data_IF_545577634675
#
_entry.id   IF_545577634675
#
_cell.length_a   1.000
_cell.length_b   1.000
_cell.length_c   1.000
_cell.angle_alpha   90.00
_cell.angle_beta   90.00
_cell.angle_gamma   90.00
#
_symmetry.space_group_name_H-M   'P 1'
#
loop_
_entity.id
_entity.type
_entity.pdbx_description
1 polymer ?
#
# COMPACT_ATOMS: atom_id res chain seq x y z
N UNK A 1 47.97 61.05 -6.65
CA UNK A 1 46.40 60.36 -6.75
C UNK A 1 45.67 59.44 -6.55
N UNK A 2 45.93 59.20 -5.56
CA UNK A 2 45.09 57.52 -4.71
C UNK A 2 43.81 57.67 -5.32
N UNK A 3 43.40 56.92 -6.27
CA UNK A 3 41.56 56.06 -6.18
C UNK A 3 41.34 55.24 -5.63
N UNK A 4 40.76 54.44 -4.24
CA UNK A 4 39.94 53.69 -4.07
C UNK A 4 38.56 53.23 -4.54
N UNK A 5 38.72 52.24 -5.62
CA UNK A 5 37.59 51.90 -5.51
C UNK A 5 36.99 50.65 -4.88
N UNK A 6 35.64 51.03 -3.93
CA UNK A 6 34.78 50.38 -3.36
C UNK A 6 34.02 49.38 -3.91
N UNK A 7 34.31 47.82 -3.82
CA UNK A 7 33.69 47.37 -4.66
C UNK A 7 32.26 46.94 -3.66
N UNK A 8 31.51 47.10 -3.56
CA UNK A 8 30.25 46.41 -2.94
C UNK A 8 29.80 45.11 -3.63
N UNK A 9 29.82 44.08 -2.90
CA UNK A 9 29.33 42.86 -2.77
C UNK A 9 28.37 42.46 -2.16
N UNK A 10 27.49 42.55 -3.31
CA UNK A 10 25.65 42.40 -2.89
C UNK A 10 25.91 40.41 -2.91
N UNK A 11 25.50 40.30 -1.36
CA UNK A 11 25.22 38.52 -0.99
C UNK A 11 23.84 38.70 -1.25
N UNK A 12 23.45 37.47 -2.57
CA UNK A 12 22.78 36.99 -2.90
C UNK A 12 22.24 36.17 -1.84
N UNK A 13 21.36 35.95 -0.89
CA UNK A 13 20.68 34.66 -0.06
C UNK A 13 19.87 34.00 -0.78
N UNK A 14 20.28 32.89 -1.01
CA UNK A 14 19.18 32.12 -1.43
C UNK A 14 18.43 31.54 -0.53
N UNK A 15 16.92 31.77 -0.46
CA UNK A 15 16.22 31.47 0.55
C UNK A 15 15.77 29.75 -0.40
N UNK A 16 16.97 28.69 0.20
CA UNK A 16 16.23 27.62 -0.14
C UNK A 16 14.66 27.24 1.13
N UNK A 17 13.79 27.33 0.21
CA UNK A 17 12.26 26.99 0.37
C UNK A 17 12.49 25.55 0.89
N UNK A 18 12.13 25.21 1.73
CA UNK A 18 11.91 23.92 2.76
C UNK A 18 10.41 23.45 1.91
N UNK A 19 10.17 22.97 0.48
CA UNK A 19 9.43 22.09 0.42
C UNK A 19 8.63 21.16 1.24
N UNK A 20 8.16 21.40 2.22
CA UNK A 20 7.63 20.31 3.48
C UNK A 20 6.42 20.10 3.39
N UNK A 21 6.32 19.20 2.04
CA UNK A 21 4.91 18.61 1.11
C UNK A 21 4.48 18.14 2.95
N UNK A 22 3.31 18.42 3.10
CA UNK A 22 2.34 17.62 4.14
C UNK A 22 2.07 16.28 3.74
N UNK A 23 3.03 15.28 3.71
CA UNK A 23 2.41 13.91 3.39
C UNK A 23 1.65 13.21 4.74
N UNK A 24 0.47 13.30 4.09
CA UNK A 24 -0.72 12.88 5.36
C UNK A 24 -0.70 11.60 5.31
N UNK A 25 0.01 11.45 6.50
CA UNK A 25 -0.12 10.19 7.09
C UNK A 25 -1.07 9.08 6.52
N UNK A 26 -0.85 7.68 6.12
CA UNK A 26 -2.05 6.29 5.69
C UNK A 26 -2.94 6.50 6.79
N UNK A 27 -4.12 5.97 6.61
CA UNK A 27 -5.21 5.86 7.40
C UNK A 27 -4.98 4.41 7.87
N UNK A 28 -4.02 3.27 7.37
CA UNK A 28 -3.63 2.29 8.03
C UNK A 28 -2.49 1.51 6.91
N UNK A 29 -2.47 0.12 7.02
CA UNK A 29 -1.47 -0.36 6.08
C UNK A 29 -2.08 -2.14 5.80
N UNK A 30 -1.51 -2.48 4.70
CA UNK A 30 -2.06 -3.30 4.19
C UNK A 30 -0.89 -4.64 3.65
N UNK A 31 -1.09 -5.43 4.20
CA UNK A 31 0.08 -6.98 4.15
C UNK A 31 -0.76 -7.91 3.23
N UNK A 32 0.32 -8.81 2.79
CA UNK A 32 -0.65 -10.04 2.48
C UNK A 32 0.09 -11.55 3.16
N UNK A 33 -1.12 -12.29 3.14
CA UNK A 33 -0.53 -13.59 3.64
C UNK A 33 -0.86 -14.86 2.76
N UNK A 34 -0.78 -15.82 2.84
CA UNK A 34 -1.65 -17.09 2.76
C UNK A 34 -2.24 -17.75 3.32
N UNK A 35 -3.82 -18.06 2.51
CA UNK A 35 -4.46 -18.99 2.96
C UNK A 35 -4.18 -20.23 3.14
N UNK A 36 -4.37 -21.18 4.15
CA UNK A 36 -4.49 -22.91 3.86
C UNK A 36 -4.74 -23.37 2.72
N UNK A 37 -4.68 -22.72 1.73
CA UNK A 37 -5.20 -23.56 0.09
C UNK A 37 -4.21 -22.93 -0.42
N UNK A 38 -3.08 -22.13 -0.27
CA UNK A 38 -2.45 -21.31 -0.87
C UNK A 38 -2.52 -19.73 -1.72
N UNK A 39 -4.36 -19.56 -1.63
CA UNK A 39 -4.38 -18.43 -2.34
C UNK A 39 -3.92 -16.53 -1.31
N UNK A 40 -3.31 -15.71 -1.70
CA UNK A 40 -3.52 -14.66 -1.51
C UNK A 40 -4.67 -14.26 -0.42
N UNK A 41 -3.94 -14.05 0.37
CA UNK A 41 -5.38 -12.78 1.38
C UNK A 41 -4.58 -11.73 2.61
N UNK A 42 -5.57 -10.80 1.69
CA UNK A 42 -5.20 -9.50 2.14
C UNK A 42 -5.63 -9.26 3.75
N UNK A 43 -4.35 -8.46 4.34
CA UNK A 43 -4.52 -8.34 5.90
C UNK A 43 -4.38 -6.87 6.08
N UNK A 44 -5.67 -5.96 6.33
CA UNK A 44 -5.98 -4.89 6.23
C UNK A 44 -6.01 -4.30 7.85
N UNK A 45 -5.31 -3.28 8.12
CA UNK A 45 -5.26 -2.75 9.27
C UNK A 45 -5.53 -0.91 9.69
N UNK A 46 -6.60 -0.56 10.16
CA UNK A 46 -6.37 0.90 9.71
C UNK A 46 -6.87 1.85 11.00
N UNK A 47 -6.88 2.86 10.90
CA UNK A 47 -7.25 4.21 11.73
C UNK A 47 -8.26 4.50 11.45
N UNK A 48 -9.21 5.24 12.39
CA UNK A 48 -10.46 5.80 11.98
C UNK A 48 -11.53 4.73 11.11
N UNK A 49 -11.81 5.71 9.82
CA UNK A 49 -12.92 4.98 9.24
C UNK A 49 -12.36 3.18 8.10
N UNK A 50 -13.16 2.39 8.07
CA UNK A 50 -12.85 1.25 7.64
C UNK A 50 -12.67 1.32 5.73
N UNK A 51 -11.66 0.67 5.34
CA UNK A 51 -11.70 0.80 3.28
C UNK A 51 -13.67 0.38 3.31
N UNK A 52 -13.71 1.25 2.00
CA UNK A 52 -14.97 0.75 1.65
C UNK A 52 -14.87 -0.70 0.27
N UNK A 53 -13.70 -1.09 -0.30
CA UNK A 53 -13.04 -1.73 -0.82
C UNK A 53 -11.86 -1.63 -1.30
N UNK A 54 -11.04 -2.85 -1.51
CA UNK A 54 -9.77 -3.67 -1.99
C UNK A 54 -9.51 -2.90 -3.52
N UNK A 55 -8.68 -2.33 -3.78
CA UNK A 55 -8.00 -2.66 -4.58
C UNK A 55 -6.52 -2.96 -5.30
N UNK A 56 -6.78 -3.79 -6.28
CA UNK A 56 -5.41 -4.79 -6.24
C UNK A 56 -5.01 -4.06 -7.88
N UNK A 57 -3.70 -3.98 -8.20
CA UNK A 57 -3.50 -3.62 -9.67
C UNK A 57 -2.19 -4.62 -9.76
N UNK A 58 -1.41 -4.89 -11.14
CA UNK A 58 -0.43 -5.82 -11.54
C UNK A 58 0.67 -4.08 -12.48
N UNK A 59 1.78 -4.51 -11.94
CA UNK A 59 2.20 -3.90 -12.99
C UNK A 59 2.89 -4.04 -14.01
N UNK A 60 2.60 -3.16 -15.10
CA UNK A 60 2.49 -3.12 -16.56
C UNK A 60 4.16 -3.87 -16.84
N UNK A 61 3.47 -5.18 -17.50
CA UNK A 61 4.71 -6.35 -17.96
C UNK A 61 5.84 -5.99 -19.48
N UNK A 62 5.19 -4.82 -19.81
CA UNK A 62 6.01 -4.33 -20.88
C UNK A 62 6.19 -2.99 -20.84
N UNK A 63 7.07 -2.19 -21.87
CA UNK A 63 7.05 -1.14 -22.47
C UNK A 63 6.33 -0.40 -23.61
N UNK A 64 5.77 -1.21 -24.15
CA UNK A 64 5.04 -1.24 -25.08
C UNK A 64 3.45 -1.32 -25.80
N UNK A 65 2.91 -1.41 -24.24
CA UNK A 65 1.53 -1.46 -24.13
C UNK A 65 1.12 -0.02 -23.64
N UNK A 66 0.16 0.50 -24.19
CA UNK A 66 -0.58 1.91 -22.99
C UNK A 66 -1.45 0.87 -21.91
N UNK A 67 -0.70 1.10 -20.47
CA UNK A 67 -1.14 0.50 -19.17
C UNK A 67 -2.81 0.66 -19.33
N UNK A 68 -3.46 -0.47 -19.84
CA UNK A 68 -4.48 -1.13 -19.82
C UNK A 68 -4.80 -0.87 -17.95
N UNK A 69 -4.94 -0.26 -16.86
CA UNK A 69 -4.72 -0.79 -15.59
C UNK A 69 -6.08 -1.68 -15.45
N UNK A 70 -5.32 -3.13 -15.27
CA UNK A 70 -5.83 -3.98 -14.89
C UNK A 70 -5.92 -4.23 -13.55
N UNK A 71 -7.46 -4.14 -13.17
CA UNK A 71 -7.76 -4.07 -11.86
C UNK A 71 -8.85 -5.45 -11.06
N UNK A 72 -8.32 -6.13 -9.76
CA UNK A 72 -9.11 -6.36 -9.13
C UNK A 72 -9.63 -5.54 -7.97
N UNK A 73 -11.10 -4.95 -7.98
CA UNK A 73 -12.10 -5.06 -7.17
C UNK A 73 -12.65 -5.08 -6.45
N UNK A 74 -12.66 -5.06 -5.15
CA UNK A 74 -13.59 -5.83 -4.07
C UNK A 74 -13.84 -5.08 -3.59
N UNK A 75 -15.25 -4.89 -3.17
CA UNK A 75 -16.05 -4.04 -2.23
C UNK A 75 -16.47 -4.98 -0.72
N UNK A 76 -16.22 -4.24 0.05
CA UNK A 76 -16.01 -3.97 1.61
C UNK A 76 -17.62 -4.67 1.94
N UNK A 77 -18.20 -5.54 2.97
CA UNK A 77 -19.15 -4.87 3.62
C UNK A 77 -18.95 -4.03 4.61
N UNK A 78 -19.90 -3.98 5.35
CA UNK A 78 -19.88 -2.80 6.55
C UNK A 78 -18.97 -3.52 7.54
N UNK A 79 -17.69 -3.14 7.66
CA UNK A 79 -16.67 -3.30 8.49
C UNK A 79 -17.16 -2.94 9.91
N UNK A 80 -16.59 -3.79 10.78
CA UNK A 80 -16.28 -3.68 11.86
C UNK A 80 -14.82 -3.67 13.10
N UNK A 81 -14.62 -2.84 13.88
CA UNK A 81 -13.32 -2.90 14.42
C UNK A 81 -12.14 -2.12 13.55
N UNK A 82 -10.89 -2.73 13.18
CA UNK A 82 -9.98 -1.79 13.19
C UNK A 82 -9.06 -2.72 12.26
N UNK A 83 -9.49 -3.90 11.93
CA UNK A 83 -9.05 -4.65 10.99
C UNK A 83 -9.57 -5.75 10.08
N UNK A 84 -9.06 -5.98 8.63
CA UNK A 84 -9.86 -7.18 8.24
C UNK A 84 -9.20 -8.15 7.27
N UNK A 85 -9.50 -9.03 6.93
CA UNK A 85 -8.86 -10.36 5.89
C UNK A 85 -9.92 -10.45 4.92
N UNK A 86 -9.21 -10.57 3.70
CA UNK A 86 -10.00 -10.72 2.59
C UNK A 86 -9.31 -12.04 1.69
N UNK A 87 -9.83 -13.22 1.15
CA UNK A 87 -9.08 -13.94 0.32
C UNK A 87 -9.44 -13.37 -1.18
N UNK A 88 -8.38 -13.26 -1.90
CA UNK A 88 -7.97 -12.34 -3.51
C UNK A 88 -8.99 -12.96 -4.65
N UNK A 89 -9.19 -14.70 -4.42
CA UNK A 89 -9.78 -15.43 -4.69
C UNK A 89 -10.96 -15.98 -4.43
N UNK A 90 -10.93 -15.88 -3.21
CA UNK A 90 -12.61 -16.56 -3.17
C UNK A 90 -12.71 -15.34 -1.31
N UNK A 91 -13.16 -14.49 -1.77
CA UNK A 91 -13.52 -13.65 -1.36
C UNK A 91 -15.60 -14.12 -0.27
N UNK A 92 -15.02 -14.23 0.71
CA UNK A 92 -15.78 -14.71 1.81
C UNK A 92 -17.04 -13.53 1.97
N UNK A 93 -17.66 -13.72 3.23
CA UNK A 93 -17.91 -13.34 4.30
C UNK A 93 -19.17 -11.47 3.94
N UNK A 94 -19.34 -11.56 3.09
CA UNK A 94 -19.80 -10.34 2.16
C UNK A 94 -19.02 -9.14 1.22
N UNK A 95 -17.97 -9.75 1.23
CA UNK A 95 -16.92 -9.23 0.46
C UNK A 95 -17.70 -9.61 -1.09
N UNK A 96 -17.66 -8.75 -1.89
CA UNK A 96 -18.17 -8.58 -3.59
C UNK A 96 -17.13 -8.21 -4.54
N UNK A 97 -16.95 -8.76 -5.50
CA UNK A 97 -15.84 -8.53 -6.78
C UNK A 97 -16.70 -7.79 -7.73
N UNK A 98 -16.54 -6.19 -7.58
CA UNK A 98 -16.89 -5.61 -8.32
C UNK A 98 -16.16 -5.09 -9.78
N UNK A 99 -14.78 -5.56 -9.95
CA UNK A 99 -14.23 -5.61 -11.46
C UNK A 99 -13.19 -6.57 -11.18
N UNK A 100 -13.03 -7.97 -12.45
CA UNK A 100 -12.20 -8.94 -12.15
C UNK A 100 -11.21 -8.77 -13.62
N UNK A 101 -10.92 -7.49 -14.00
CA UNK A 101 -10.31 -7.15 -15.69
C UNK A 101 -8.75 -7.95 -14.93
N UNK A 102 -8.08 -8.27 -13.65
CA UNK A 102 -6.80 -8.70 -13.32
C UNK A 102 -7.04 -9.77 -13.09
N UNK A 103 -6.43 -10.95 -13.56
CA UNK A 103 -6.16 -12.47 -12.88
C UNK A 103 -5.08 -12.70 -12.04
N UNK A 104 -4.73 -13.26 -10.75
CA UNK A 104 -4.16 -13.43 -9.93
C UNK A 104 -3.53 -14.72 -10.74
N UNK A 105 -2.75 -14.85 -11.77
CA UNK A 105 -2.16 -16.76 -11.96
C UNK A 105 -0.81 -16.34 -12.63
N UNK A 106 -0.04 -15.14 -12.80
CA UNK A 106 1.16 -15.31 -13.20
C UNK A 106 2.21 -15.01 -11.42
N UNK A 107 2.66 -15.69 -11.29
CA UNK A 107 3.66 -15.91 -10.09
C UNK A 107 4.41 -15.10 -9.70
N UNK A 108 5.40 -14.10 -11.34
CA UNK A 108 6.50 -13.72 -11.15
C UNK A 108 6.03 -11.84 -11.59
N UNK A 109 4.39 -11.99 -11.70
CA UNK A 109 3.79 -10.43 -11.54
C UNK A 109 3.85 -9.82 -10.33
N UNK A 110 4.16 -8.41 -10.77
CA UNK A 110 4.42 -7.50 -9.31
C UNK A 110 3.37 -7.34 -9.18
N UNK A 111 2.51 -7.36 -7.77
CA UNK A 111 0.92 -7.25 -7.57
C UNK A 111 1.00 -5.89 -6.79
N UNK A 112 0.44 -4.53 -6.96
CA UNK A 112 0.27 -3.50 -5.42
C UNK A 112 -1.38 -3.71 -4.93
N UNK A 113 -1.33 -3.70 -3.66
CA UNK A 113 -2.80 -3.74 -3.15
C UNK A 113 -2.99 -2.91 -2.22
N UNK A 114 -3.85 -2.17 -2.13
CA UNK A 114 -4.44 -1.45 -0.81
C UNK A 114 -5.72 -1.34 -0.35
N UNK A 115 -6.19 -0.74 1.09
CA UNK A 115 -7.80 -0.46 1.19
C UNK A 115 -7.67 0.94 0.37
N UNK A 116 -9.28 1.36 -0.41
CA UNK A 116 -9.62 2.51 -0.50
C UNK A 116 -10.74 2.65 0.29
N UNK A 117 -10.96 4.01 0.86
CA UNK A 117 -11.58 4.64 1.37
C UNK A 117 -12.28 5.74 0.58
N UNK A 118 -13.84 6.76 0.88
CA UNK A 118 -13.93 8.00 0.21
C UNK A 118 -13.34 8.72 0.44
N UNK A 119 -12.46 9.28 1.28
CA UNK A 119 -11.53 10.02 1.60
C UNK A 119 -10.15 9.79 1.00
N UNK A 120 -9.11 11.31 1.04
CA UNK A 120 -7.57 10.97 0.88
C UNK A 120 -6.92 9.59 1.69
N UNK A 121 -7.73 9.46 2.70
CA UNK A 121 -7.33 8.31 3.64
C UNK A 121 -6.92 7.00 3.44
N UNK A 122 -6.09 6.51 2.02
CA UNK A 122 -6.16 5.10 1.62
C UNK A 122 -4.98 4.17 2.62
N UNK A 123 -5.48 3.09 2.83
CA UNK A 123 -4.62 2.04 3.62
C UNK A 123 -2.97 2.26 2.98
N UNK A 124 -1.78 2.19 3.15
CA UNK A 124 -0.39 2.40 2.76
C UNK A 124 -0.37 1.02 1.71
N UNK A 125 -0.19 0.97 0.85
CA UNK A 125 -0.01 -0.42 -0.20
C UNK A 125 0.74 -1.50 0.32
N UNK A 126 0.73 -2.38 -0.06
CA UNK A 126 1.92 -3.72 0.00
C UNK A 126 1.80 -4.00 -1.45
N UNK A 127 3.09 -4.68 -1.95
CA UNK A 127 4.16 -4.97 -2.96
C UNK A 127 3.77 -6.49 -2.88
N UNK A 128 3.67 -7.41 -3.65
CA UNK A 128 3.96 -8.62 -3.71
C UNK A 128 4.31 -9.31 -5.19
N UNK A 129 4.75 -10.83 -5.11
CA UNK A 129 4.78 -11.81 -5.91
C UNK A 129 4.00 -13.11 -5.07
N UNK A 130 2.81 -13.81 -6.58
CA UNK A 130 2.54 -15.11 -5.88
C UNK A 130 3.52 -16.25 -5.11
N UNK A 131 4.88 -15.78 -6.07
CA UNK A 131 5.86 -16.62 -5.05
C UNK A 131 6.11 -16.66 -3.85
N UNK A 132 6.42 -14.82 -3.15
CA UNK A 132 6.38 -14.68 -2.24
C UNK A 132 4.95 -14.93 -1.68
N UNK A 133 4.10 -15.19 -2.02
CA UNK A 133 3.03 -15.31 -1.26
C UNK A 133 3.09 -16.76 -0.84
N UNK A 134 3.41 -17.92 -1.46
CA UNK A 134 3.03 -19.21 -1.46
C UNK A 134 4.60 -19.59 -0.26
N UNK A 135 5.62 -18.61 -0.19
CA UNK A 135 6.66 -19.01 0.89
C UNK A 135 6.24 -18.67 2.03
N UNK A 136 4.87 -18.18 2.47
CA UNK A 136 4.29 -17.34 3.72
C UNK A 136 3.90 -18.93 4.37
N UNK A 137 4.10 -18.74 6.00
CA UNK A 137 3.34 -19.64 6.79
C UNK A 137 2.17 -18.96 7.08
N UNK A 138 1.19 -19.79 7.64
CA UNK A 138 -0.29 -19.70 7.38
C UNK A 138 -0.23 -18.49 9.06
N UNK A 139 0.87 -18.07 9.91
CA UNK A 139 0.28 -16.74 10.83
C UNK A 139 1.41 -16.15 10.07
N UNK A 140 2.19 -15.87 9.15
CA UNK A 140 2.82 -14.27 8.49
C UNK A 140 2.18 -14.10 7.36
N UNK A 141 2.89 -12.89 7.37
CA UNK A 141 2.14 -11.89 6.89
C UNK A 141 3.52 -11.06 5.88
N UNK A 142 3.51 -10.97 5.02
CA UNK A 142 3.99 -9.62 4.36
C UNK A 142 3.70 -8.32 3.88
N UNK A 143 4.29 -7.87 4.76
CA UNK A 143 3.92 -6.07 4.80
C UNK A 143 5.13 -5.08 4.76
N UNK A 144 5.15 -3.26 4.52
CA UNK A 144 5.92 -2.58 4.55
C UNK A 144 6.44 -2.60 6.41
N UNK A 145 7.88 -2.04 6.25
CA UNK A 145 7.92 -2.13 7.68
C UNK A 145 8.37 -0.73 8.00
N UNK A 146 8.89 -0.05 9.02
CA UNK A 146 8.65 1.50 9.32
C UNK A 146 9.31 2.55 8.11
N UNK A 147 10.58 1.95 7.74
CA UNK A 147 11.04 2.53 6.43
C UNK A 147 10.13 2.68 4.97
N UNK A 148 8.89 1.52 4.66
CA UNK A 148 8.46 0.96 3.43
C UNK A 148 8.98 0.08 2.52
N UNK A 149 9.83 -0.80 3.77
CA UNK A 149 10.60 -1.98 3.02
C UNK A 149 9.82 -3.02 2.99
N UNK A 150 9.69 -4.16 2.31
CA UNK A 150 8.52 -5.81 2.12
C UNK A 150 9.20 -5.97 3.26
N UNK A 151 8.66 -6.50 4.61
CA UNK A 151 8.97 -7.20 5.27
C UNK A 151 7.94 -8.03 5.89
N UNK A 152 8.75 -9.47 6.48
CA UNK A 152 7.72 -10.86 7.01
C UNK A 152 7.93 -11.08 8.32
N UNK A 153 6.56 -10.98 8.64
CA UNK A 153 6.06 -10.57 10.24
C UNK A 153 5.47 -11.36 10.98
N UNK A 154 5.13 -11.56 11.91
CA UNK A 154 3.51 -11.89 12.55
C UNK A 154 2.20 -11.09 12.81
N UNK A 155 1.50 -12.27 11.94
CA UNK A 155 0.39 -11.34 11.42
C UNK A 155 -0.72 -10.64 12.86
N UNK A 156 -0.58 -11.40 14.55
CA UNK A 156 -0.83 -10.47 15.13
C UNK A 156 -0.09 -9.28 15.50
N UNK A 157 1.54 -9.50 15.74
CA UNK A 157 2.35 -8.24 15.21
C UNK A 157 1.63 -7.03 14.64
N UNK A 158 1.74 -6.92 13.37
CA UNK A 158 1.33 -6.55 12.44
C UNK A 158 -0.01 -5.24 12.61
N UNK A 159 -1.11 -6.59 12.77
CA UNK A 159 -2.15 -5.53 13.19
C UNK A 159 -2.20 -4.42 14.24
N UNK A 160 -1.27 -5.22 15.65
CA UNK A 160 -1.22 -5.00 16.80
C UNK A 160 -0.44 -3.53 16.87
N UNK A 161 0.60 -3.36 16.09
CA UNK A 161 1.49 -2.22 15.25
C UNK A 161 0.71 -1.17 15.12
N UNK A 162 0.35 -1.41 13.82
CA UNK A 162 -1.03 -0.82 13.22
C UNK A 162 -2.04 0.10 13.91
N UNK A 163 -2.70 -0.43 15.10
CA UNK A 163 -4.04 -0.06 16.05
C UNK A 163 -3.14 0.53 17.10
N UNK A 164 -2.04 0.22 17.71
CA UNK A 164 -1.35 1.04 18.35
C UNK A 164 -0.61 2.59 17.99
N UNK A 165 -0.71 2.87 16.97
CA UNK A 165 -0.36 4.13 16.56
C UNK A 165 -1.56 5.01 15.94
N UNK A 166 -2.51 4.62 16.86
CA UNK A 166 -4.53 5.00 16.41
C UNK A 166 -4.56 5.50 17.16
#
# INVERSE_FOLDING_TARGET
>A
MRGRWIGLGAAATLAVGTLSGCLHPPAGYTAVAASSSGDPVLVLAWCGRPPKQIVVTAEPSSDTAPPSLRSLVIRAPDLTGNSARVNLRHPGDGWVITNSSLDLTDDSTTYFAYGQSDSPDDTAPVEFTLDQVDELTATAVLGADDLGEPRVIAADDFIGKVTSQC
#
